data_IF_334309223758
#
_entry.id   IF_334309223758
#
_cell.length_a   1.000
_cell.length_b   1.000
_cell.length_c   1.000
_cell.angle_alpha   90.00
_cell.angle_beta   90.00
_cell.angle_gamma   90.00
#
_symmetry.space_group_name_H-M   'P 1'
#
loop_
_entity.id
_entity.type
_entity.pdbx_description
1 polymer ?
#
# COMPACT_ATOMS: atom_id res chain seq x y z
N UNK A 1 -14.22 13.23 -21.47
CA UNK A 1 -14.77 11.93 -20.76
C UNK A 1 -13.53 10.67 -21.11
N UNK A 2 -13.28 10.90 -20.30
CA UNK A 2 -12.43 9.10 -20.24
C UNK A 2 -12.44 8.76 -18.70
N UNK A 3 -13.47 7.98 -18.16
CA UNK A 3 -13.96 7.52 -17.00
C UNK A 3 -11.95 6.34 -16.34
N UNK A 4 -11.35 6.95 -15.65
CA UNK A 4 -10.47 6.22 -15.20
C UNK A 4 -11.10 5.00 -14.52
N UNK A 5 -10.72 3.90 -14.98
CA UNK A 5 -11.37 2.83 -14.62
C UNK A 5 -10.22 2.52 -13.30
N UNK A 6 -10.96 2.46 -12.11
CA UNK A 6 -10.34 2.71 -10.69
C UNK A 6 -10.38 0.77 -10.99
N UNK A 7 -8.78 0.43 -10.85
CA UNK A 7 -7.87 -0.92 -10.71
C UNK A 7 -8.52 -1.63 -10.04
N UNK A 8 -9.80 -1.91 -9.55
CA UNK A 8 -9.79 -3.03 -8.60
C UNK A 8 -8.78 -4.30 -7.93
N UNK A 9 -8.36 -4.14 -7.14
CA UNK A 9 -7.31 -5.32 -6.74
C UNK A 9 -7.61 -6.39 -6.87
N UNK A 10 -7.57 -7.35 -7.36
CA UNK A 10 -7.36 -8.71 -7.34
C UNK A 10 -7.24 -9.72 -5.92
N UNK A 11 -8.19 -10.61 -5.40
CA UNK A 11 -7.97 -11.11 -4.24
C UNK A 11 -6.75 -11.91 -3.86
N UNK A 12 -6.02 -12.10 -4.95
CA UNK A 12 -4.31 -12.61 -4.38
C UNK A 12 -3.70 -11.14 -4.49
N UNK A 13 -3.71 -10.07 -4.83
CA UNK A 13 -2.95 -8.72 -4.66
C UNK A 13 -3.23 -8.45 -3.14
N UNK A 14 -4.60 -8.23 -2.80
CA UNK A 14 -4.82 -8.46 -1.51
C UNK A 14 -4.17 -9.01 -0.92
N UNK A 15 -4.06 -10.11 -0.64
CA UNK A 15 -3.70 -11.03 0.29
C UNK A 15 -2.32 -10.80 0.15
N UNK A 16 -1.27 -10.62 -0.85
CA UNK A 16 -0.06 -10.11 -1.01
C UNK A 16 0.29 -8.75 -0.36
N UNK A 17 -0.64 -8.10 -0.10
CA UNK A 17 -0.40 -6.48 -0.23
C UNK A 17 -0.43 -6.28 1.95
N UNK A 18 -1.65 -7.63 2.11
CA UNK A 18 -2.13 -7.39 3.96
C UNK A 18 -1.27 -8.50 4.62
N UNK A 19 -0.51 -9.31 3.95
CA UNK A 19 0.10 -10.63 4.69
C UNK A 19 1.54 -11.14 4.10
N UNK A 20 2.24 -10.41 2.79
CA UNK A 20 3.09 -10.62 1.93
C UNK A 20 3.67 -11.81 2.13
N UNK A 21 4.84 -11.86 2.83
CA UNK A 21 5.36 -13.15 3.07
C UNK A 21 5.08 -14.43 3.97
N UNK A 22 4.12 -14.03 4.39
CA UNK A 22 3.32 -14.76 5.49
C UNK A 22 1.78 -15.92 4.40
N UNK A 23 2.31 -15.60 3.72
CA UNK A 23 0.91 -15.88 2.69
C UNK A 23 1.64 -17.07 1.69
N UNK A 24 1.70 -18.47 1.38
CA UNK A 24 1.49 -19.33 0.63
C UNK A 24 0.30 -19.98 0.04
N UNK A 25 0.94 -20.28 -0.98
CA UNK A 25 -0.20 -20.66 -2.19
C UNK A 25 0.68 -21.98 -2.58
N UNK A 26 0.50 -23.31 -2.85
CA UNK A 26 0.91 -24.55 -3.02
C UNK A 26 -0.27 -25.08 -4.34
N UNK A 27 -0.14 -25.17 -5.25
CA UNK A 27 -0.65 -25.93 -6.18
C UNK A 27 -0.53 -27.38 -6.38
N UNK A 28 -1.14 -28.16 -6.54
CA UNK A 28 -1.32 -29.54 -6.84
C UNK A 28 -2.04 -30.08 -8.01
N UNK A 29 -2.21 -31.30 -8.75
CA UNK A 29 -2.31 -31.26 -9.76
C UNK A 29 -3.18 -32.60 -9.84
N UNK A 30 -4.34 -32.36 -9.72
CA UNK A 30 -5.61 -33.54 -9.80
C UNK A 30 -5.77 -33.94 -11.30
N UNK A 31 -5.53 -35.13 -10.93
CA UNK A 31 -5.45 -35.88 -12.28
C UNK A 31 -6.98 -36.61 -12.47
N UNK A 32 -7.83 -36.39 -13.37
CA UNK A 32 -9.26 -36.95 -13.42
C UNK A 32 -8.83 -38.33 -14.46
N UNK A 33 -8.83 -39.28 -13.80
CA UNK A 33 -9.32 -40.55 -14.09
C UNK A 33 -10.41 -40.02 -15.22
N UNK A 34 -9.94 -40.26 -16.54
CA UNK A 34 -11.39 -40.70 -17.74
C UNK A 34 -11.68 -42.11 -17.78
N UNK A 35 -12.76 -42.37 -17.14
CA UNK A 35 -13.98 -43.15 -17.46
C UNK A 35 -13.67 -43.17 -18.81
N UNK A 36 -13.40 -44.11 -19.69
CA UNK A 36 -13.96 -44.19 -20.78
C UNK A 36 -13.00 -43.76 -21.95
N UNK A 37 -12.09 -44.37 -22.56
CA UNK A 37 -11.60 -44.31 -23.81
C UNK A 37 -9.95 -45.24 -23.19
N UNK A 38 -10.08 -46.42 -22.96
CA UNK A 38 -8.45 -47.38 -22.91
C UNK A 38 -9.02 -47.59 -24.34
N UNK A 39 -8.44 -47.05 -25.46
CA UNK A 39 -7.46 -48.28 -26.63
C UNK A 39 -6.89 -49.48 -25.51
N UNK A 40 -7.43 -50.51 -25.73
CA UNK A 40 -6.05 -51.47 -25.47
C UNK A 40 -5.16 -52.37 -26.40
N UNK A 41 -3.75 -51.47 -26.20
CA UNK A 41 -2.95 -51.67 -26.82
C UNK A 41 -1.49 -50.26 -27.17
N UNK A 42 -2.22 -49.35 -26.46
CA UNK A 42 -1.68 -47.91 -26.71
C UNK A 42 -0.21 -47.60 -25.30
N UNK A 43 0.81 -48.18 -25.51
CA UNK A 43 1.73 -47.58 -24.61
C UNK A 43 2.08 -46.33 -24.61
N UNK A 44 1.41 -45.15 -25.27
CA UNK A 44 2.05 -44.15 -25.34
C UNK A 44 0.85 -43.22 -24.31
N UNK A 45 1.72 -42.29 -23.00
CA UNK A 45 1.62 -41.63 -22.43
C UNK A 45 0.52 -40.44 -22.97
N UNK A 46 -1.25 -40.76 -23.08
CA UNK A 46 -1.28 -39.48 -23.52
C UNK A 46 -1.49 -38.05 -22.38
N UNK A 47 -1.23 -37.35 -22.59
CA UNK A 47 -1.19 -36.23 -21.47
C UNK A 47 -2.59 -35.64 -21.21
N UNK A 48 -3.09 -36.42 -20.38
CA UNK A 48 -4.80 -36.27 -19.77
C UNK A 48 -4.63 -34.61 -19.83
N UNK A 49 -5.77 -33.69 -19.76
CA UNK A 49 -6.03 -32.38 -19.41
C UNK A 49 -5.95 -32.11 -17.45
N UNK A 50 -4.33 -32.07 -17.56
CA UNK A 50 -4.50 -32.00 -15.67
C UNK A 50 -5.08 -30.83 -15.14
N UNK A 51 -6.27 -31.27 -14.00
CA UNK A 51 -6.78 -30.05 -13.38
C UNK A 51 -5.83 -29.50 -12.15
N UNK A 52 -6.24 -28.59 -11.51
CA UNK A 52 -5.65 -27.64 -10.21
C UNK A 52 -6.15 -27.71 -9.32
N UNK A 53 -5.75 -28.07 -8.07
CA UNK A 53 -6.56 -26.96 -6.89
C UNK A 53 -5.32 -26.68 -6.18
N UNK A 54 -5.39 -25.66 -5.56
CA UNK A 54 -4.28 -24.74 -4.73
C UNK A 54 -4.73 -24.59 -3.37
N UNK A 55 -3.65 -24.84 -2.57
CA UNK A 55 -3.68 -24.59 -0.94
C UNK A 55 -3.18 -23.36 -0.87
N UNK A 56 -4.32 -22.56 0.35
CA UNK A 56 -3.75 -21.34 0.99
C UNK A 56 -3.28 -21.62 2.25
N UNK A 57 -2.04 -20.97 2.92
CA UNK A 57 -1.76 -21.24 3.66
C UNK A 57 -1.48 -19.64 4.47
N UNK A 58 -2.15 -19.04 5.86
CA UNK A 58 -1.35 -18.51 6.55
C UNK A 58 -1.28 -18.98 8.00
N UNK A 59 -0.27 -18.45 8.77
CA UNK A 59 0.50 -18.99 10.22
C UNK A 59 -1.16 -19.66 11.36
N UNK A 60 -2.16 -19.16 11.11
CA UNK A 60 -3.50 -18.88 12.05
C UNK A 60 -4.17 -19.72 11.18
N UNK A 61 -4.70 -20.27 9.88
CA UNK A 61 -5.26 -21.40 9.07
C UNK A 61 -5.01 -21.32 7.69
N UNK A 62 -5.90 -22.16 7.05
CA UNK A 62 -5.76 -22.78 5.87
C UNK A 62 -6.86 -23.08 5.05
N UNK A 63 -6.95 -22.61 3.58
CA UNK A 63 -7.90 -22.78 2.83
C UNK A 63 -7.38 -23.60 1.35
N UNK A 64 -8.33 -24.32 0.85
CA UNK A 64 -8.13 -25.30 -0.35
C UNK A 64 -9.06 -24.83 -1.14
N UNK A 65 -8.87 -24.00 -2.38
CA UNK A 65 -9.90 -24.24 -3.66
C UNK A 65 -10.63 -25.42 -4.23
N UNK A 66 -11.52 -24.73 -4.73
CA UNK A 66 -11.88 -26.25 -5.69
C UNK A 66 -11.05 -26.37 -7.07
N UNK A 67 -11.68 -27.62 -7.99
CA UNK A 67 -10.20 -27.94 -9.15
C UNK A 67 -10.62 -27.22 -10.01
N UNK A 68 -9.91 -26.66 -10.65
CA UNK A 68 -9.76 -25.71 -11.95
C UNK A 68 -8.75 -26.19 -12.85
N UNK A 69 -9.45 -25.95 -14.05
CA UNK A 69 -8.53 -26.29 -15.33
C UNK A 69 -7.25 -25.63 -15.53
N UNK A 70 -7.02 -24.29 -14.64
CA UNK A 70 -6.14 -23.11 -14.69
C UNK A 70 -5.12 -22.99 -13.65
N UNK A 71 -4.50 -23.01 -13.29
CA UNK A 71 -3.70 -23.05 -12.05
C UNK A 71 -3.85 -21.85 -11.42
N UNK A 72 -3.64 -20.78 -12.32
CA UNK A 72 -3.83 -19.11 -11.76
C UNK A 72 -5.52 -18.85 -11.27
N UNK A 73 -6.41 -19.77 -11.78
CA UNK A 73 -8.04 -19.74 -11.15
C UNK A 73 -7.94 -20.70 -9.58
N UNK A 74 -7.27 -21.56 -9.55
CA UNK A 74 -7.51 -22.31 -8.55
C UNK A 74 -6.59 -21.23 -7.55
N UNK A 75 -5.73 -20.40 -7.86
CA UNK A 75 -4.68 -19.57 -7.39
C UNK A 75 -5.70 -18.70 -6.31
N UNK A 76 -6.51 -17.74 -7.16
CA UNK A 76 -7.48 -16.68 -6.88
C UNK A 76 -8.61 -17.35 -6.21
N UNK A 77 -9.13 -18.51 -6.55
CA UNK A 77 -10.14 -19.24 -5.70
C UNK A 77 -10.10 -19.58 -4.18
N UNK A 78 -8.53 -19.64 -4.38
CA UNK A 78 -8.54 -19.87 -2.83
C UNK A 78 -7.91 -18.80 -1.95
N UNK A 79 -7.35 -17.70 -2.61
CA UNK A 79 -7.31 -16.35 -2.51
C UNK A 79 -9.12 -15.74 -1.64
N UNK A 80 -9.59 -15.93 -2.65
CA UNK A 80 -11.05 -16.06 -2.83
C UNK A 80 -11.41 -16.17 -1.45
N UNK A 81 -11.71 -17.25 -1.08
CA UNK A 81 -12.45 -18.17 0.35
C UNK A 81 -11.36 -18.00 1.09
N UNK A 82 -9.67 -17.38 1.73
CA UNK A 82 -9.07 -17.21 2.35
C UNK A 82 -9.95 -15.58 2.61
N UNK A 83 -9.76 -14.55 1.72
CA UNK A 83 -10.48 -13.22 2.02
C UNK A 83 -12.08 -13.29 2.62
N UNK A 84 -12.78 -14.14 2.33
CA UNK A 84 -13.95 -15.04 3.31
C UNK A 84 -14.01 -15.49 4.34
N UNK A 85 -13.16 -15.77 4.69
CA UNK A 85 -12.77 -16.32 5.87
C UNK A 85 -12.22 -15.83 7.00
N UNK A 86 -10.87 -14.55 6.32
CA UNK A 86 -10.62 -13.49 7.26
C UNK A 86 -12.11 -12.60 7.46
N UNK A 87 -13.10 -12.76 6.64
CA UNK A 87 -14.66 -11.18 6.87
C UNK A 87 -14.05 -10.60 6.14
N UNK A 88 -13.06 -10.17 5.37
CA UNK A 88 -12.01 -9.31 4.09
C UNK A 88 -12.79 -9.04 3.29
N UNK A 89 -13.43 -8.03 3.13
CA UNK A 89 -13.98 -7.86 1.70
C UNK A 89 -13.21 -7.01 0.75
N UNK A 90 -13.19 -7.48 -0.59
CA UNK A 90 -12.24 -7.20 -1.67
C UNK A 90 -12.26 -5.44 -1.59
N UNK A 91 -13.44 -4.58 -1.22
CA UNK A 91 -13.91 -3.55 -0.87
C UNK A 91 -13.63 -2.52 0.41
N UNK A 92 -12.49 -3.20 1.09
CA UNK A 92 -12.41 -2.56 2.72
C UNK A 92 -11.80 -1.53 2.81
N UNK A 93 -10.77 -1.08 1.35
CA UNK A 93 -10.43 0.28 1.30
C UNK A 93 -11.13 1.36 0.53
N UNK A 94 -12.35 0.95 0.45
CA UNK A 94 -13.75 2.09 -0.02
C UNK A 94 -14.23 2.34 0.94
N UNK A 95 -14.22 1.69 2.14
CA UNK A 95 -14.70 1.78 3.61
C UNK A 95 -13.86 3.24 4.20
N UNK A 96 -12.87 4.27 4.16
CA UNK A 96 -12.06 4.88 5.08
C UNK A 96 -13.51 6.12 4.46
N UNK A 97 -14.26 6.63 5.43
CA UNK A 97 -15.06 7.74 5.34
C UNK A 97 -13.92 8.89 5.12
N UNK A 98 -14.78 10.03 4.59
CA UNK A 98 -13.81 11.37 4.52
C UNK A 98 -13.51 11.86 5.43
N UNK A 99 -14.01 11.89 6.56
CA UNK A 99 -13.15 11.77 7.86
C UNK A 99 -12.27 10.96 8.93
N UNK A 100 -12.06 9.91 8.28
CA UNK A 100 -11.04 9.05 9.06
C UNK A 100 -9.84 9.31 7.41
N UNK A 101 -9.85 9.76 6.51
CA UNK A 101 -9.22 10.24 5.23
C UNK A 101 -8.30 11.53 6.13
N UNK A 102 -8.97 12.42 6.30
CA UNK A 102 -8.56 13.85 7.38
C UNK A 102 -7.43 13.28 8.55
N UNK A 103 -8.28 12.47 9.65
CA UNK A 103 -7.73 12.07 10.76
C UNK A 103 -6.10 11.33 10.14
N UNK A 104 -6.14 10.70 9.46
CA UNK A 104 -5.26 9.42 8.75
C UNK A 104 -4.04 10.16 8.05
N UNK A 105 -4.47 11.67 7.38
CA UNK A 105 -3.67 12.19 6.49
C UNK A 105 -2.56 13.55 8.09
N UNK A 106 -3.51 13.91 8.82
CA UNK A 106 -3.12 14.55 10.14
C UNK A 106 -2.12 13.61 10.53
N UNK A 107 -2.32 12.09 11.05
CA UNK A 107 -1.19 11.15 11.79
C UNK A 107 -0.22 10.93 10.66
N UNK A 108 -0.42 10.68 9.09
CA UNK A 108 0.59 10.73 8.88
C UNK A 108 1.43 11.84 8.59
N UNK A 109 1.22 13.08 8.75
CA UNK A 109 1.85 14.39 8.51
C UNK A 109 3.06 14.33 9.86
N UNK A 110 1.79 13.89 10.88
CA UNK A 110 2.86 13.82 12.71
C UNK A 110 3.95 12.78 12.33
N UNK A 111 3.55 11.34 11.89
CA UNK A 111 4.67 10.59 11.77
C UNK A 111 5.88 10.77 10.78
N UNK A 112 5.67 11.60 9.55
CA UNK A 112 6.60 12.04 8.66
C UNK A 112 7.64 12.70 9.16
N UNK A 113 7.40 13.75 10.51
CA UNK A 113 7.78 14.52 10.81
C UNK A 113 8.41 13.85 12.32
N UNK A 114 8.57 12.10 12.53
CA UNK A 114 8.40 11.97 13.88
C UNK A 114 10.71 11.55 13.36
N UNK A 115 11.08 11.25 15.00
CA UNK A 115 12.11 10.29 15.07
C UNK A 115 12.49 9.07 14.37
N UNK A 116 11.75 8.72 14.23
CA UNK A 116 11.87 6.99 13.37
C UNK A 116 11.48 7.24 11.70
N UNK A 117 10.70 8.24 11.29
CA UNK A 117 10.68 8.29 9.97
C UNK A 117 11.84 8.92 9.23
N UNK A 118 13.00 9.83 9.97
CA UNK A 118 13.89 9.94 9.91
C UNK A 118 14.87 8.88 9.22
N UNK A 119 14.94 7.76 9.61
CA UNK A 119 15.80 6.41 9.11
C UNK A 119 14.89 5.53 8.44
N UNK A 120 13.54 5.98 7.63
CA UNK A 120 12.88 5.11 6.68
C UNK A 120 13.44 5.23 5.96
N UNK A 121 13.37 3.95 5.05
CA UNK A 121 13.93 3.79 3.27
C UNK A 121 12.36 4.55 2.70
N UNK A 122 12.48 5.37 2.51
CA UNK A 122 11.05 6.07 2.10
C UNK A 122 11.84 7.21 1.03
N UNK A 123 11.11 7.67 0.00
CA UNK A 123 11.87 9.05 -0.83
C UNK A 123 12.00 10.30 -0.14
N UNK A 124 10.93 10.44 1.40
CA UNK A 124 10.74 11.34 1.70
C UNK A 124 11.98 11.59 2.87
N UNK A 125 12.59 10.60 3.29
CA UNK A 125 13.40 10.22 4.34
C UNK A 125 15.04 11.12 3.42
N UNK A 126 15.26 11.11 2.34
CA UNK A 126 16.03 11.86 2.31
C UNK A 126 15.83 13.23 1.86
N UNK A 127 14.58 13.80 1.78
CA UNK A 127 14.35 15.20 1.46
C UNK A 127 14.42 15.37 2.97
N UNK A 128 14.01 14.50 4.03
CA UNK A 128 14.01 15.24 5.30
C UNK A 128 15.35 15.46 5.66
N UNK A 129 16.37 14.93 5.69
CA UNK A 129 18.00 14.59 5.74
C UNK A 129 18.53 16.01 4.85
N UNK A 130 17.88 16.22 3.32
CA UNK A 130 18.28 17.54 2.83
C UNK A 130 18.28 18.71 3.46
N UNK A 131 16.68 18.79 4.15
CA UNK A 131 16.17 19.91 4.77
C UNK A 131 16.98 20.47 5.97
N UNK A 132 17.86 19.76 6.62
CA UNK A 132 18.80 19.86 7.54
C UNK A 132 19.93 20.98 7.07
N UNK A 133 20.37 20.45 5.65
CA UNK A 133 21.43 21.17 5.28
C UNK A 133 20.97 22.48 4.50
N UNK A 134 19.94 22.92 4.58
CA UNK A 134 19.51 24.49 3.98
C UNK A 134 19.76 25.41 5.24
N UNK A 135 19.89 26.80 4.23
CA UNK A 135 20.94 27.90 4.95
C UNK A 135 19.28 28.61 5.92
N UNK A 136 19.47 29.54 6.39
CA UNK A 136 18.83 30.37 7.42
C UNK A 136 17.32 30.34 7.34
N UNK A 137 16.55 30.78 7.72
CA UNK A 137 15.03 30.72 7.47
C UNK A 137 14.59 29.18 7.37
N UNK A 138 15.09 28.57 5.73
CA UNK A 138 14.52 27.70 5.41
C UNK A 138 15.16 26.22 5.79
N UNK A 139 15.76 26.25 7.22
CA UNK A 139 16.82 24.98 7.90
C UNK A 139 15.51 24.64 8.33
N UNK A 140 15.28 23.48 8.30
CA UNK A 140 14.74 22.29 8.88
C UNK A 140 12.71 22.54 8.48
N UNK A 141 13.17 23.17 6.86
CA UNK A 141 11.66 23.76 6.35
C UNK A 141 11.68 22.30 5.42
N UNK A 142 10.35 21.57 4.96
CA UNK A 142 9.82 20.80 3.85
C UNK A 142 8.40 21.27 3.51
N UNK A 143 9.04 21.72 2.00
CA UNK A 143 8.02 22.25 0.90
C UNK A 143 7.20 20.70 0.82
N UNK A 144 5.66 21.91 1.05
CA UNK A 144 4.22 21.22 0.65
C UNK A 144 4.08 20.07 -0.43
N UNK A 145 4.68 20.80 -1.61
CA UNK A 145 4.51 20.09 -2.62
C UNK A 145 5.52 18.98 -2.90
N UNK A 146 6.96 18.47 -2.08
CA UNK A 146 7.36 17.40 -1.61
C UNK A 146 6.33 16.54 -1.06
N UNK A 147 5.77 16.56 0.21
CA UNK A 147 4.64 15.96 1.07
C UNK A 147 3.83 15.60 0.37
N UNK A 148 2.86 16.29 -0.70
CA UNK A 148 1.88 15.96 -1.28
C UNK A 148 2.14 15.25 -2.60
N UNK A 149 3.76 14.68 -3.11
CA UNK A 149 3.64 14.33 -4.59
C UNK A 149 4.72 12.91 -4.06
N UNK A 150 5.24 12.67 -2.78
CA UNK A 150 6.41 11.58 -2.86
C UNK A 150 5.41 10.76 -1.66
N UNK A 151 4.61 11.08 -1.33
CA UNK A 151 4.09 10.23 0.14
C UNK A 151 2.64 9.46 -0.93
N UNK A 152 2.79 8.50 -1.16
CA UNK A 152 1.36 7.77 -1.71
C UNK A 152 0.48 7.10 -1.01
N UNK A 153 0.90 7.57 0.05
CA UNK A 153 -0.42 7.14 1.50
C UNK A 153 -1.42 8.52 1.71
N UNK A 154 -0.59 9.83 1.61
CA UNK A 154 -0.79 11.29 1.39
C UNK A 154 -2.10 11.80 0.25
N UNK A 155 -1.40 10.72 -1.04
CA UNK A 155 -2.11 11.18 -2.14
C UNK A 155 -3.14 10.02 -1.92
N UNK A 156 -3.14 9.01 -2.26
CA UNK A 156 -4.74 8.43 -1.95
C UNK A 156 -5.37 9.04 -1.10
N UNK A 157 -5.59 9.06 0.57
CA UNK A 157 -6.18 9.68 1.21
C UNK A 157 -6.74 10.95 0.85
N UNK A 158 -6.29 11.77 -0.56
CA UNK A 158 -6.29 13.17 -0.62
C UNK A 158 -7.60 12.56 -2.09
N UNK A 159 -7.17 11.62 -2.19
CA UNK A 159 -8.43 11.39 -3.72
C UNK A 159 -9.60 10.74 -2.85
N UNK A 160 -9.75 9.84 -1.48
CA UNK A 160 -10.98 9.49 -1.07
C UNK A 160 -11.98 11.14 -0.50
N UNK A 161 -10.95 12.36 -0.32
CA UNK A 161 -11.02 13.20 0.28
C UNK A 161 -12.28 14.06 -0.76
N UNK A 162 -11.00 14.28 -2.00
CA UNK A 162 -11.81 14.67 -3.45
C UNK A 162 -11.33 14.12 -4.91
N UNK A 163 -11.52 13.43 -5.56
CA UNK A 163 -11.01 12.53 -6.60
C UNK A 163 -10.55 13.67 -7.17
N UNK A 164 -10.67 15.07 -7.52
CA UNK A 164 -10.42 16.33 -8.20
C UNK A 164 -8.50 16.13 -8.19
N UNK A 165 -8.27 15.84 -7.07
CA UNK A 165 -6.47 15.98 -6.72
C UNK A 165 -6.09 15.66 -7.67
N UNK A 166 -6.53 14.90 -8.83
CA UNK A 166 -5.90 14.20 -10.14
C UNK A 166 -5.79 14.86 -10.83
N UNK A 167 -6.53 15.84 -11.18
CA UNK A 167 -6.49 17.23 -12.54
C UNK A 167 -5.81 18.65 -11.54
N UNK A 168 -6.11 18.42 -9.75
CA UNK A 168 -5.32 19.87 -9.46
C UNK A 168 -4.50 19.30 -8.37
N UNK A 169 -3.20 19.17 -8.47
CA UNK A 169 -2.64 18.95 -7.74
C UNK A 169 -2.69 19.75 -6.66
N UNK A 170 -2.87 21.46 -6.66
CA UNK A 170 -3.43 22.40 -5.21
C UNK A 170 -3.72 21.94 -4.33
N UNK A 171 -5.12 20.92 -4.68
CA UNK A 171 -5.94 20.93 -3.63
C UNK A 171 -4.86 19.65 -2.67
N UNK A 172 -3.80 18.90 -3.04
CA UNK A 172 -3.48 17.94 -2.34
C UNK A 172 -2.64 18.81 -1.54
N UNK A 173 -2.07 19.75 -1.80
CA UNK A 173 -1.10 20.48 -1.28
C UNK A 173 -2.03 21.28 -0.20
N UNK A 174 -3.33 21.82 -0.38
CA UNK A 174 -3.92 22.36 0.09
C UNK A 174 -4.70 21.62 1.58
N UNK A 175 -4.62 20.21 1.07
CA UNK A 175 -5.26 19.47 2.18
C UNK A 175 -3.88 19.17 3.38
N UNK A 176 -2.94 18.76 3.06
CA UNK A 176 -1.64 18.52 3.59
C UNK A 176 -1.42 20.17 4.39
N UNK A 177 -1.75 21.48 4.22
CA UNK A 177 -1.79 22.27 4.98
C UNK A 177 -2.54 22.19 5.82
N UNK A 178 -4.10 22.34 5.23
CA UNK A 178 -5.26 22.28 6.33
C UNK A 178 -5.16 20.81 7.87
N UNK A 179 -4.69 20.08 7.33
CA UNK A 179 -4.26 18.88 8.25
C UNK A 179 -2.96 19.20 9.07
N UNK A 180 -1.93 19.75 8.19
CA UNK A 180 -0.84 20.57 9.52
C UNK A 180 -1.73 21.88 10.10
N UNK A 181 -2.44 22.14 10.11
CA UNK A 181 -2.63 23.33 10.83
C UNK A 181 -3.25 22.55 12.25
N UNK A 182 -3.88 21.45 12.17
CA UNK A 182 -4.38 20.26 13.23
C UNK A 182 -2.97 20.20 14.36
N UNK A 183 -2.02 20.27 13.91
CA UNK A 183 -0.71 19.86 14.75
C UNK A 183 0.26 21.22 15.17
N UNK A 184 -0.92 22.31 16.15
CA UNK A 184 0.28 23.30 16.30
C UNK A 184 1.36 23.07 17.20
N UNK A 185 0.88 21.73 18.15
CA UNK A 185 1.93 21.54 18.90
C UNK A 185 3.37 20.97 18.38
N UNK A 186 2.89 20.42 17.13
CA UNK A 186 4.26 19.29 16.48
C UNK A 186 4.94 20.08 15.34
N UNK A 187 3.92 21.19 14.75
CA UNK A 187 4.33 21.29 13.41
C UNK A 187 4.23 22.87 13.28
N UNK A 188 4.96 24.08 12.83
CA UNK A 188 5.18 25.61 12.30
C UNK A 188 4.68 24.65 10.95
N UNK A 189 3.66 25.95 10.79
CA UNK A 189 3.93 26.32 8.96
C UNK A 189 4.51 27.76 8.74
N UNK A 190 5.18 27.95 7.88
CA UNK A 190 5.95 28.94 7.28
C UNK A 190 5.16 29.84 6.76
N UNK A 191 4.89 31.21 7.12
CA UNK A 191 4.43 32.04 6.66
C UNK A 191 4.66 32.41 5.29
N UNK A 192 5.57 32.72 4.92
CA UNK A 192 6.30 33.27 3.50
C UNK A 192 6.26 31.74 1.76
N UNK A 193 6.39 30.52 2.57
CA UNK A 193 6.21 29.74 1.89
C UNK A 193 6.01 28.40 2.09
N UNK A 194 4.82 27.92 1.24
CA UNK A 194 4.14 26.47 1.15
C UNK A 194 4.90 25.45 2.33
N UNK A 195 5.24 25.45 2.90
CA UNK A 195 6.30 24.71 3.76
C UNK A 195 6.13 23.99 5.33
N UNK A 196 6.44 23.28 5.63
CA UNK A 196 5.67 22.68 6.91
C UNK A 196 7.74 21.98 7.37
N UNK A 197 7.74 22.46 9.09
CA UNK A 197 8.84 22.17 9.73
C UNK A 197 7.98 21.94 10.99
N UNK A 198 8.85 21.37 11.66
CA UNK A 198 8.98 20.34 12.96
C UNK A 198 9.31 21.71 14.42
N UNK A 199 8.22 21.58 14.72
CA UNK A 199 8.01 22.48 16.30
C UNK A 199 9.60 22.51 17.50
N UNK A 200 9.71 20.93 17.47
CA UNK A 200 10.75 20.74 18.16
C UNK A 200 12.30 20.48 17.63
N UNK A 201 13.35 21.04 17.41
CA UNK A 201 14.33 20.37 16.72
C UNK A 201 14.28 18.57 16.91
N UNK A 202 15.35 17.84 15.57
CA UNK A 202 15.56 16.58 16.00
C UNK A 202 16.15 16.19 17.46
N UNK A 203 16.47 15.15 18.22
CA UNK A 203 17.38 14.79 19.23
C UNK A 203 18.85 15.40 18.33
N UNK A 204 19.79 15.82 18.72
CA UNK A 204 21.30 15.96 18.53
C UNK A 204 21.80 14.60 17.70
N UNK A 205 21.30 13.36 18.22
CA UNK A 205 22.47 12.33 17.83
C UNK A 205 22.34 11.70 16.15
N UNK A 206 20.50 12.28 16.26
CA UNK A 206 20.12 11.91 14.92
C UNK A 206 20.38 13.03 13.61
N UNK A 207 20.36 14.30 14.18
CA UNK A 207 21.07 15.13 13.43
C UNK A 207 22.53 15.22 12.89
N UNK A 208 23.47 14.65 13.99
CA UNK A 208 24.84 14.08 13.38
C UNK A 208 24.88 13.01 12.54
N UNK A 209 23.76 11.94 12.92
CA UNK A 209 24.01 11.01 11.92
C UNK A 209 23.66 11.43 10.29
N UNK A 210 22.97 12.35 10.22
CA UNK A 210 22.84 12.80 9.01
C UNK A 210 23.46 14.06 8.16
N UNK A 211 24.24 14.73 9.10
CA UNK A 211 25.43 14.76 8.94
C UNK A 211 26.77 14.69 8.51
N UNK A 212 26.90 13.45 8.52
CA UNK A 212 27.57 12.24 8.22
C UNK A 212 27.80 10.95 7.29
N UNK A 213 26.80 11.65 6.52
CA UNK A 213 26.36 11.32 5.28
C UNK A 213 26.27 11.69 4.12
#
# INVERSE_FOLDING_TARGET
>A
MAGGEKQTLTPKEIIHHKFGAKASYRTEEVHVSSSQDTCPGLTIPQKVPCLYRCHFQLPDFSVVSNVFKKKNDAEQSAAELALEKLGIQPHDDDNITVEQAWNDIVERIKYIFSDEFLSADHPLGSHLGARLQRDGERSGSLPVSVISTFDAKIIGLCKVINPSVDSDPILAMSYVMKAAAKLPDYIVISPHVASLRRKNPYPPKLEKQWLLM
#
